data_IF_714203924768
#
_entry.id   IF_714203924768
#
_cell.length_a   1.000
_cell.length_b   1.000
_cell.length_c   1.000
_cell.angle_alpha   90.00
_cell.angle_beta   90.00
_cell.angle_gamma   90.00
#
_symmetry.space_group_name_H-M   'P 1'
#
loop_
_entity.id
_entity.type
_entity.pdbx_description
1 polymer ?
#
# COMPACT_ATOMS: atom_id res chain seq x y z
N UNK A 1 0.01 -8.72 -1.97
CA UNK A 1 -1.35 -8.06 -1.48
C UNK A 1 -2.17 -9.47 -1.34
N UNK A 2 -3.25 -9.52 -0.23
CA UNK A 2 -3.89 -10.52 -0.58
C UNK A 2 -5.77 -10.63 0.08
N UNK A 3 -6.31 -10.57 -0.66
CA UNK A 3 -7.59 -10.78 -0.06
C UNK A 3 -8.56 -11.98 0.05
N UNK A 4 -8.97 -12.33 1.48
CA UNK A 4 -9.83 -13.28 1.35
C UNK A 4 -11.01 -12.84 2.47
N UNK A 5 -11.95 -13.67 1.84
CA UNK A 5 -12.99 -14.18 2.75
C UNK A 5 -13.08 -14.86 4.29
N UNK A 6 -13.48 -14.74 4.66
CA UNK A 6 -13.62 -14.92 6.66
C UNK A 6 -13.06 -16.42 6.50
N UNK A 7 -13.46 -17.37 5.79
CA UNK A 7 -12.85 -18.66 5.83
C UNK A 7 -11.22 -18.73 6.12
N UNK A 8 -10.93 -17.69 5.90
CA UNK A 8 -9.40 -17.54 5.68
C UNK A 8 -9.20 -17.86 7.63
N UNK A 9 -9.40 -17.42 8.43
CA UNK A 9 -9.48 -18.19 9.73
C UNK A 9 -9.05 -19.04 10.07
N UNK A 10 -10.25 -20.14 9.33
CA UNK A 10 -10.49 -21.85 9.98
C UNK A 10 -9.13 -22.20 8.91
N UNK A 11 -8.90 -21.80 8.26
CA UNK A 11 -7.89 -22.48 6.95
C UNK A 11 -6.62 -21.84 7.80
N UNK A 12 -6.29 -20.96 8.01
CA UNK A 12 -5.03 -20.23 9.12
C UNK A 12 -4.35 -21.56 10.02
N UNK A 13 -5.79 -22.16 11.21
CA UNK A 13 -5.81 -23.10 11.82
C UNK A 13 -5.13 -24.27 11.85
N UNK A 14 -5.00 -24.73 10.78
CA UNK A 14 -5.20 -26.14 9.69
C UNK A 14 -3.76 -26.32 9.70
N UNK A 15 -2.64 -25.00 9.23
CA UNK A 15 -1.96 -24.83 8.39
C UNK A 15 -0.62 -25.48 9.48
N UNK A 16 0.03 -26.07 9.31
CA UNK A 16 1.20 -26.61 9.39
C UNK A 16 2.59 -26.17 9.36
N UNK A 17 3.66 -25.40 10.29
CA UNK A 17 4.98 -25.42 9.98
C UNK A 17 5.61 -26.02 8.79
N UNK A 18 6.28 -24.93 7.90
CA UNK A 18 7.19 -25.35 6.97
C UNK A 18 8.14 -26.09 7.37
N UNK A 19 8.95 -26.53 6.16
CA UNK A 19 10.45 -27.41 6.53
C UNK A 19 11.44 -25.31 7.15
N UNK A 20 10.63 -24.52 7.10
CA UNK A 20 11.60 -22.90 7.93
C UNK A 20 11.01 -23.05 8.80
N UNK A 21 10.50 -23.93 9.25
CA UNK A 21 9.38 -23.33 10.58
C UNK A 21 8.42 -22.63 10.68
N UNK A 22 8.06 -21.48 9.69
CA UNK A 22 7.22 -21.03 9.52
C UNK A 22 5.50 -21.70 9.03
N UNK A 23 4.17 -20.63 9.50
CA UNK A 23 3.19 -20.66 8.92
C UNK A 23 3.09 -19.49 7.51
N UNK A 24 3.25 -20.45 6.48
CA UNK A 24 3.47 -20.10 5.23
C UNK A 24 2.15 -19.58 4.16
N UNK A 25 1.94 -18.18 4.19
CA UNK A 25 0.86 -17.57 3.45
C UNK A 25 0.67 -18.15 2.30
N UNK A 26 1.68 -19.25 1.48
CA UNK A 26 1.59 -20.02 0.46
C UNK A 26 0.53 -21.23 0.40
N UNK A 27 0.79 -21.63 2.18
CA UNK A 27 -0.08 -22.91 2.17
C UNK A 27 -2.01 -22.34 2.22
N UNK A 28 -1.80 -21.04 2.80
CA UNK A 28 -3.13 -20.78 2.79
C UNK A 28 -3.82 -20.35 1.47
N UNK A 29 -2.73 -19.73 0.22
CA UNK A 29 -2.99 -19.63 -1.08
C UNK A 29 -3.49 -21.31 -1.76
N UNK A 30 -2.78 -22.05 -1.29
CA UNK A 30 -2.65 -23.55 -1.85
C UNK A 30 -4.41 -24.05 -1.31
N UNK A 31 -4.84 -23.56 -0.46
CA UNK A 31 -6.09 -24.13 -0.23
C UNK A 31 -7.58 -23.59 -0.47
N UNK A 32 -6.87 -22.41 -1.42
CA UNK A 32 -8.23 -21.58 -1.97
C UNK A 32 -7.65 -21.79 -3.47
N UNK A 33 -6.70 -22.40 -4.04
CA UNK A 33 -6.46 -22.88 -5.37
C UNK A 33 -7.15 -24.33 -5.44
N UNK A 34 -7.18 -25.58 -4.46
CA UNK A 34 -7.37 -26.31 -4.29
C UNK A 34 -8.97 -26.70 -4.05
N UNK A 35 -9.91 -25.79 -3.50
CA UNK A 35 -11.14 -24.92 -3.26
C UNK A 35 -11.58 -24.90 -4.66
N UNK A 36 -11.01 -24.59 -5.53
CA UNK A 36 -11.28 -23.76 -7.02
C UNK A 36 -11.61 -22.23 -6.73
N UNK A 37 -11.42 -21.26 -5.42
CA UNK A 37 -11.75 -20.30 -5.24
C UNK A 37 -10.84 -19.00 -4.89
N UNK A 38 -9.50 -19.26 -6.12
CA UNK A 38 -8.82 -18.50 -5.86
C UNK A 38 -9.37 -17.12 -7.66
N UNK A 39 -9.11 -16.00 -7.05
CA UNK A 39 -9.01 -15.15 -8.01
C UNK A 39 -7.81 -14.41 -8.59
N UNK A 40 -6.94 -14.97 -9.52
CA UNK A 40 -5.99 -14.08 -9.97
C UNK A 40 -5.69 -12.90 -10.56
N UNK A 41 -5.48 -11.41 -10.11
CA UNK A 41 -4.84 -10.55 -10.59
C UNK A 41 -3.75 -10.14 -11.05
N UNK A 42 -3.11 -10.08 -12.19
CA UNK A 42 -1.69 -10.33 -13.28
C UNK A 42 -1.96 -8.35 -13.28
N UNK A 43 -0.73 -8.20 -12.72
CA UNK A 43 0.16 -6.97 -12.34
C UNK A 43 0.71 -6.69 -13.53
N UNK A 44 0.48 -5.87 -14.99
CA UNK A 44 0.92 -6.41 -16.49
C UNK A 44 2.05 -5.08 -15.77
N UNK A 45 2.73 -5.16 -17.02
CA UNK A 45 4.42 -3.99 -17.08
C UNK A 45 3.97 -2.65 -16.81
N UNK A 46 2.90 -1.93 -16.66
CA UNK A 46 2.63 -0.91 -16.16
C UNK A 46 2.48 -0.46 -14.85
N UNK A 47 2.75 -1.97 -13.83
CA UNK A 47 2.89 -1.25 -12.59
C UNK A 47 4.34 -1.53 -12.04
N UNK A 48 4.80 -0.84 -11.53
CA UNK A 48 5.81 -1.24 -10.31
C UNK A 48 5.43 -1.72 -8.70
N UNK A 49 6.07 -3.05 -8.68
CA UNK A 49 6.14 -3.52 -7.63
C UNK A 49 7.50 -3.76 -7.14
N UNK A 50 7.76 -3.03 -6.05
CA UNK A 50 9.23 -2.97 -5.06
C UNK A 50 9.00 -3.60 -3.60
N UNK A 51 9.89 -4.39 -3.45
CA UNK A 51 9.87 -5.29 -2.39
C UNK A 51 11.11 -4.18 -1.88
N UNK A 52 11.37 -3.81 -0.12
CA UNK A 52 12.32 -3.28 0.32
C UNK A 52 13.24 -4.34 1.17
N UNK A 53 13.50 -5.38 1.01
CA UNK A 53 14.25 -6.61 1.92
C UNK A 53 15.69 -6.18 1.91
N UNK A 54 16.22 -5.53 0.69
CA UNK A 54 17.60 -5.04 0.92
C UNK A 54 17.96 -3.55 1.45
N UNK A 55 19.30 -3.28 1.72
CA UNK A 55 19.76 -2.22 1.54
C UNK A 55 19.85 -1.10 -0.07
N UNK A 56 20.28 -1.91 -1.18
CA UNK A 56 19.98 -1.95 -2.21
C UNK A 56 18.43 -1.80 -2.94
N UNK A 57 17.57 -2.66 -2.20
CA UNK A 57 16.18 -2.32 -2.95
C UNK A 57 15.29 -1.04 -2.28
N UNK A 58 15.78 -1.12 -1.13
CA UNK A 58 15.56 0.04 -0.48
C UNK A 58 15.67 1.56 -1.07
N UNK A 59 17.07 1.50 -1.24
CA UNK A 59 17.49 2.97 -1.81
C UNK A 59 16.63 3.31 -3.26
N UNK A 60 16.96 1.75 -4.11
CA UNK A 60 16.12 1.92 -5.52
C UNK A 60 14.16 2.02 -5.32
N UNK A 61 13.58 1.45 -3.91
CA UNK A 61 12.53 2.15 -4.04
C UNK A 61 12.56 4.13 -3.69
N UNK A 62 13.39 4.09 -3.11
CA UNK A 62 12.95 6.06 -2.59
C UNK A 62 13.76 6.39 -3.67
N UNK A 63 14.78 6.25 -4.95
CA UNK A 63 14.46 6.71 -5.88
C UNK A 63 13.72 7.07 -6.97
N UNK A 64 12.98 5.61 -6.96
CA UNK A 64 11.72 5.51 -8.00
C UNK A 64 10.64 6.61 -7.08
N UNK A 65 10.42 6.38 -5.97
CA UNK A 65 9.29 7.45 -5.57
C UNK A 65 9.91 8.97 -5.70
N UNK A 66 10.93 9.06 -5.03
CA UNK A 66 11.43 10.48 -5.41
C UNK A 66 11.17 11.20 -6.76
N UNK A 67 11.61 10.69 -7.80
CA UNK A 67 12.18 10.56 -9.34
C UNK A 67 10.25 10.97 -9.94
N UNK A 68 9.19 9.86 -9.44
CA UNK A 68 7.85 10.01 -9.78
C UNK A 68 7.13 11.45 -9.19
N UNK A 69 7.52 11.43 -7.73
CA UNK A 69 6.96 12.83 -7.13
C UNK A 69 7.24 14.09 -7.88
N UNK A 70 8.50 14.06 -7.97
CA UNK A 70 9.49 15.45 -8.83
C UNK A 70 8.83 15.89 -10.18
N UNK A 71 8.40 14.93 -10.92
CA UNK A 71 8.23 14.83 -12.08
C UNK A 71 6.80 15.09 -12.44
N UNK A 72 5.47 14.19 -11.25
CA UNK A 72 4.14 14.52 -11.59
C UNK A 72 3.80 15.55 -10.92
N UNK A 73 4.45 15.91 -9.71
CA UNK A 73 4.09 17.09 -8.99
C UNK A 73 2.94 16.75 -7.86
N UNK A 74 2.62 15.43 -7.33
CA UNK A 74 1.91 14.55 -6.80
C UNK A 74 2.72 13.90 -5.73
N UNK A 75 2.28 13.42 -4.78
CA UNK A 75 2.96 12.49 -3.72
C UNK A 75 1.99 10.80 -3.92
N UNK A 76 3.12 9.90 -4.20
CA UNK A 76 2.44 8.71 -3.44
C UNK A 76 2.45 8.18 -2.62
N UNK A 77 1.08 7.63 -1.73
CA UNK A 77 0.89 7.05 -0.64
C UNK A 77 1.02 8.69 0.69
N UNK A 78 0.11 9.92 0.09
CA UNK A 78 -0.19 10.67 1.12
C UNK A 78 -1.44 10.21 1.35
N UNK A 79 -1.64 10.18 3.39
CA UNK A 79 -2.66 9.28 3.80
C UNK A 79 -3.63 10.34 3.68
N UNK A 80 -3.64 11.84 3.69
CA UNK A 80 -4.19 12.75 4.42
C UNK A 80 -5.11 13.35 3.05
N UNK A 81 -4.46 13.04 1.63
CA UNK A 81 -5.10 13.33 0.52
C UNK A 81 -6.41 11.92 -0.02
N UNK A 82 -5.46 10.67 0.38
CA UNK A 82 -6.15 9.37 0.30
C UNK A 82 -7.78 9.45 1.11
N UNK A 83 -7.28 9.86 2.42
CA UNK A 83 -8.66 9.75 3.13
C UNK A 83 -9.55 11.18 3.05
N UNK A 84 -9.13 12.27 2.20
CA UNK A 84 -9.75 13.16 1.86
C UNK A 84 -10.79 13.11 0.66
N UNK A 85 -10.09 11.95 -0.31
CA UNK A 85 -10.27 12.02 -1.53
C UNK A 85 -11.80 10.37 -1.05
N UNK A 86 -11.72 9.91 -0.16
CA UNK A 86 -12.38 8.88 0.06
C UNK A 86 -13.48 9.44 1.01
N UNK A 87 -13.65 11.03 1.57
CA UNK A 87 -14.17 11.00 2.12
C UNK A 87 -14.59 10.80 3.61
N UNK A 88 -13.32 10.19 4.25
CA UNK A 88 -12.62 10.21 5.80
C UNK A 88 -12.50 11.02 6.35
N UNK A 89 -11.85 12.28 5.63
CA UNK A 89 -12.03 13.48 6.50
C UNK A 89 -12.77 14.89 5.72
N UNK A 90 -12.81 15.77 6.49
CA UNK A 90 -13.02 16.74 5.85
C UNK A 90 -12.16 18.24 5.57
N UNK A 91 -12.98 18.95 4.47
CA UNK A 91 -11.72 20.02 4.29
C UNK A 91 -11.14 20.64 5.07
N UNK A 92 -11.81 20.66 6.57
CA UNK A 92 -11.28 21.80 7.49
C UNK A 92 -10.20 21.08 8.87
N UNK A 93 -10.24 19.54 8.55
CA UNK A 93 -9.46 18.58 9.33
C UNK A 93 -8.07 18.53 8.28
N UNK A 94 -7.96 18.74 6.97
CA UNK A 94 -7.27 18.68 5.90
C UNK A 94 -6.44 19.85 6.22
N UNK A 95 -7.29 20.90 6.11
CA UNK A 95 -6.63 22.29 6.60
C UNK A 95 -5.72 22.09 7.89
N UNK A 96 -6.10 21.99 8.86
CA UNK A 96 -5.41 21.73 10.14
C UNK A 96 -4.50 21.02 9.80
N UNK A 97 -4.27 19.42 9.13
CA UNK A 97 -3.08 19.54 8.79
C UNK A 97 -2.08 19.63 7.83
N UNK A 98 -2.81 20.12 6.74
CA UNK A 98 -2.25 21.37 5.80
C UNK A 98 -1.06 22.33 6.61
N UNK A 99 -1.73 23.26 7.22
CA UNK A 99 -1.20 23.91 7.81
C UNK A 99 0.04 24.01 9.31
N UNK A 100 -0.61 22.98 9.84
CA UNK A 100 1.11 22.42 11.11
C UNK A 100 1.80 22.48 10.37
N UNK A 101 1.86 21.82 8.67
CA UNK A 101 3.25 20.56 7.88
C UNK A 101 3.22 22.19 7.17
N UNK A 102 3.08 22.98 7.06
CA UNK A 102 2.76 23.91 5.88
C UNK A 102 4.40 24.60 5.81
N UNK A 103 5.59 24.29 6.56
CA UNK A 103 6.70 24.83 6.53
C UNK A 103 7.78 23.59 5.32
N UNK A 104 6.87 22.00 5.49
CA UNK A 104 7.74 21.26 4.69
C UNK A 104 7.30 21.03 3.08
N UNK A 105 7.83 20.97 2.42
CA UNK A 105 7.29 20.45 1.02
C UNK A 105 5.62 19.53 0.88
N UNK A 106 5.89 18.71 2.24
CA UNK A 106 4.87 18.05 1.92
C UNK A 106 3.31 18.70 2.52
N UNK A 107 3.54 19.74 3.73
CA UNK A 107 1.96 20.75 4.18
C UNK A 107 1.87 21.34 2.81
N UNK A 108 2.95 21.49 2.36
CA UNK A 108 3.05 22.84 0.90
C UNK A 108 1.57 22.01 -0.46
N UNK A 109 2.41 20.61 -0.55
CA UNK A 109 1.48 19.53 -0.98
C UNK A 109 0.03 19.46 -0.90
N UNK A 110 0.08 19.40 0.79
CA UNK A 110 -1.66 19.48 1.11
C UNK A 110 -2.35 20.76 0.97
N UNK A 111 -1.60 22.18 1.07
CA UNK A 111 -1.82 23.26 0.87
C UNK A 111 -2.83 23.32 -0.27
N UNK A 112 -2.12 22.93 -1.64
CA UNK A 112 -2.79 22.88 -3.16
C UNK A 112 -3.81 21.68 -3.24
N UNK A 113 -3.73 20.64 -2.40
CA UNK A 113 -4.96 19.96 -2.94
C UNK A 113 -5.97 20.29 -2.33
N UNK A 114 -6.41 21.50 -1.27
CA UNK A 114 -7.01 22.30 -0.73
C UNK A 114 -8.03 23.19 -1.81
N UNK A 115 -7.20 23.62 -3.10
CA UNK A 115 -7.27 24.78 -3.75
C UNK A 115 -7.63 24.13 -4.87
N UNK A 116 -7.70 23.12 -5.25
CA UNK A 116 -8.32 22.07 -6.55
C UNK A 116 -9.52 21.56 -6.12
#
# INVERSE_FOLDING_TARGET
LYFYDNDVVEIAETIKPSARGELEITDINSVYIDNGRINLCLLGRGFTWLDTGTHDSLLEASKFVQTVEMRQGLKIACLEEIAFNQGWITKDELSQQAELLSKTGYGKYLLSTLQN
#
